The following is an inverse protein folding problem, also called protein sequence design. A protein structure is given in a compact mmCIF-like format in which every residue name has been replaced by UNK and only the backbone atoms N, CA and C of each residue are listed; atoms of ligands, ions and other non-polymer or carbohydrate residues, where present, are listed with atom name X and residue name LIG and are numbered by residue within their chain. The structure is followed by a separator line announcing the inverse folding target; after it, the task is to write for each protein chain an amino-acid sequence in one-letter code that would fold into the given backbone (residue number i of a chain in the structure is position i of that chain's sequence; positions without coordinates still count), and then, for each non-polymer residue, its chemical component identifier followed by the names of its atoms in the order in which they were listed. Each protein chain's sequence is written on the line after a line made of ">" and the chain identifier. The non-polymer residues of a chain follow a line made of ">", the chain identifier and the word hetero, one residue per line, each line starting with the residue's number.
data_IF_578825358379
#
_entry.id   IF_578825358379
#
_cell.length_a   1.000
_cell.length_b   1.000
_cell.length_c   1.000
_cell.angle_alpha   90.00
_cell.angle_beta   90.00
_cell.angle_gamma   90.00
#
_symmetry.space_group_name_H-M   'P 1'
#
loop_
_entity.id
_entity.type
_entity.pdbx_description
1 polymer ?
#
# COMPACT_ATOMS: atom_id res chain seq x y z
N UNK A 1 16.56 -3.74 6.66
CA UNK A 1 17.58 -3.92 5.17
C UNK A 1 17.68 -4.11 4.00
N UNK A 2 17.26 -5.08 3.47
CA UNK A 2 17.06 -5.57 1.81
C UNK A 2 15.96 -4.72 1.64
N UNK A 3 14.69 -4.95 2.28
CA UNK A 3 13.37 -4.63 1.93
C UNK A 3 13.55 -3.01 1.44
N UNK A 4 14.31 -2.02 1.90
CA UNK A 4 14.17 -0.71 1.86
C UNK A 4 15.30 -0.18 0.67
N UNK A 5 16.19 -1.39 0.89
CA UNK A 5 17.45 -0.99 -0.25
C UNK A 5 16.71 -1.36 -2.13
N UNK A 6 15.47 -2.05 -1.52
CA UNK A 6 14.69 -2.47 -2.99
C UNK A 6 13.84 -1.55 -3.00
N UNK A 7 12.71 -1.29 -2.58
CA UNK A 7 12.32 0.35 -2.42
C UNK A 7 12.53 1.13 -3.18
N UNK A 8 13.96 1.56 -2.30
CA UNK A 8 14.48 2.96 -2.90
C UNK A 8 15.22 2.47 -4.36
N UNK A 9 15.58 1.41 -4.86
CA UNK A 9 15.99 0.87 -6.03
C UNK A 9 15.03 1.22 -7.21
N UNK A 10 13.66 0.40 -6.91
CA UNK A 10 12.93 0.64 -7.91
C UNK A 10 12.00 1.69 -7.78
N UNK A 11 12.19 2.77 -7.07
CA UNK A 11 11.55 3.87 -7.00
C UNK A 11 12.88 4.88 -7.80
N UNK A 12 13.70 4.74 -7.42
CA UNK A 12 14.82 5.54 -8.39
C UNK A 12 14.98 4.99 -10.05
N UNK A 13 15.00 3.40 -10.24
CA UNK A 13 14.40 3.36 -11.83
C UNK A 13 13.24 3.49 -12.41
N UNK A 14 12.03 3.82 -11.42
CA UNK A 14 10.68 4.02 -11.73
C UNK A 14 10.33 5.72 -12.13
N UNK A 15 11.70 6.25 -11.62
CA UNK A 15 11.79 7.95 -11.73
C UNK A 15 12.28 7.79 -12.94
N UNK A 16 13.82 7.32 -12.94
CA UNK A 16 14.16 7.35 -14.30
C UNK A 16 13.55 7.11 -15.58
N UNK A 17 13.00 6.08 -15.62
CA UNK A 17 12.18 5.78 -16.46
C UNK A 17 10.83 6.58 -16.54
N UNK A 18 10.21 7.10 -15.96
CA UNK A 18 9.29 8.31 -15.99
C UNK A 18 9.38 8.93 -16.88
N UNK A 19 10.96 10.18 -15.80
CA UNK A 19 11.07 11.40 -16.56
C UNK A 19 11.99 10.56 -18.29
N UNK A 20 12.73 9.61 -18.72
CA UNK A 20 13.05 9.32 -20.11
C UNK A 20 11.72 9.19 -21.15
N UNK A 21 11.08 8.24 -20.46
CA UNK A 21 9.56 7.81 -21.63
C UNK A 21 8.31 8.49 -21.04
N UNK A 22 8.21 9.68 -20.58
CA UNK A 22 7.16 10.42 -19.71
C UNK A 22 5.91 9.87 -19.45
N UNK A 23 5.99 8.93 -18.83
CA UNK A 23 4.85 7.60 -19.02
C UNK A 23 4.32 8.46 -17.27
N UNK A 24 3.25 8.90 -17.13
CA UNK A 24 2.58 9.00 -15.98
C UNK A 24 2.31 7.72 -14.53
N UNK A 25 2.32 6.58 -15.53
CA UNK A 25 1.91 5.72 -14.26
C UNK A 25 3.87 5.13 -13.39
N UNK A 26 4.07 5.85 -13.90
CA UNK A 26 5.98 5.13 -13.16
C UNK A 26 6.11 6.26 -12.63
N UNK A 27 5.79 7.86 -12.62
CA UNK A 27 5.63 8.49 -11.40
C UNK A 27 4.99 8.11 -10.21
N UNK A 28 3.70 7.39 -10.13
CA UNK A 28 2.55 7.08 -9.53
C UNK A 28 3.32 5.64 -8.77
N UNK A 29 4.29 4.61 -9.28
CA UNK A 29 4.88 3.82 -9.20
C UNK A 29 6.08 4.04 -8.56
N UNK A 30 6.89 5.03 -8.82
CA UNK A 30 7.87 5.86 -7.75
C UNK A 30 7.17 6.32 -6.56
N UNK A 31 5.82 7.28 -6.38
CA UNK A 31 5.36 7.63 -5.45
C UNK A 31 4.83 6.43 -4.49
N UNK A 32 4.60 5.40 -5.02
CA UNK A 32 4.04 4.33 -4.05
C UNK A 32 5.32 3.87 -2.99
N UNK A 33 6.14 3.13 -4.18
CA UNK A 33 7.80 2.88 -3.69
C UNK A 33 8.49 3.72 -2.36
N UNK A 34 8.38 5.03 -2.52
CA UNK A 34 8.15 6.29 -1.83
C UNK A 34 8.04 6.00 -0.32
N UNK A 35 6.51 5.89 -0.23
CA UNK A 35 5.53 5.69 0.51
C UNK A 35 5.67 4.29 1.60
N UNK A 36 5.48 3.29 0.78
CA UNK A 36 6.23 2.01 1.05
C UNK A 36 7.70 2.13 2.29
N UNK A 37 8.79 2.73 1.20
CA UNK A 37 9.75 3.67 2.14
C UNK A 37 9.81 4.07 3.57
N UNK A 38 9.25 5.15 3.36
CA UNK A 38 8.47 5.40 4.43
C UNK A 38 8.18 5.34 5.64
N UNK A 39 6.99 4.63 5.61
CA UNK A 39 6.32 3.19 6.22
C UNK A 39 7.15 2.34 6.75
N UNK A 40 8.03 1.77 6.19
CA UNK A 40 9.29 1.20 6.64
C UNK A 40 10.77 1.42 6.97
N UNK A 41 10.64 3.32 6.98
CA UNK A 41 11.54 3.26 8.02
C UNK A 41 11.68 3.67 9.52
N UNK A 42 10.36 3.95 9.85
CA UNK A 42 9.78 3.90 11.32
C UNK A 42 10.51 3.51 12.46
N UNK A 43 10.89 1.87 12.30
CA UNK A 43 11.34 0.94 13.23
C UNK A 43 12.80 1.54 13.09
N UNK A 44 13.56 1.84 12.01
CA UNK A 44 15.18 2.25 11.97
C UNK A 44 15.05 3.76 12.72
N UNK A 45 14.37 5.11 12.53
CA UNK A 45 14.25 5.61 13.12
C UNK A 45 14.19 5.87 14.21
N UNK A 46 12.91 4.78 14.99
CA UNK A 46 12.89 4.59 16.26
C UNK A 46 14.36 4.07 17.42
N UNK A 47 15.05 3.28 16.34
CA UNK A 47 16.18 2.47 17.02
C UNK A 47 17.40 3.46 16.84
N UNK A 48 17.54 4.39 16.17
CA UNK A 48 18.70 5.50 16.44
C UNK A 48 18.53 6.49 16.55
N UNK A 49 17.54 6.79 16.45
CA UNK A 49 16.76 8.42 16.79
C UNK A 49 16.35 8.23 18.61
N UNK A 50 16.73 9.92 18.56
CA UNK A 50 16.45 10.59 20.20
C UNK A 50 15.14 11.30 20.03
N UNK A 51 14.75 11.13 18.81
CA UNK A 51 13.92 12.50 18.27
C UNK A 51 12.06 11.93 18.81
N UNK A 52 11.37 12.63 19.03
CA UNK A 52 10.39 12.12 19.55
C UNK A 52 9.26 11.39 18.75
N UNK A 53 9.49 10.08 19.43
CA UNK A 53 7.97 8.69 19.16
C UNK A 53 6.63 9.31 18.15
N UNK A 54 6.10 10.03 19.22
CA UNK A 54 4.99 10.80 18.48
C UNK A 54 4.77 11.35 16.81
N UNK A 55 5.54 12.38 16.25
CA UNK A 55 5.43 12.65 15.55
C UNK A 55 5.34 11.27 14.42
N UNK A 56 7.14 10.65 14.09
CA UNK A 56 7.12 9.48 13.26
C UNK A 56 5.85 8.50 13.28
N UNK A 57 5.23 7.98 14.58
CA UNK A 57 4.46 7.16 14.54
C UNK A 57 2.96 7.67 13.90
N UNK A 58 2.94 8.92 13.80
CA UNK A 58 1.87 9.54 13.16
C UNK A 58 1.84 9.59 11.64
N UNK A 59 3.21 9.87 11.20
CA UNK A 59 3.44 10.09 9.80
C UNK A 59 3.35 8.76 9.27
N UNK A 60 4.15 7.43 10.41
CA UNK A 60 3.89 5.74 9.45
C UNK A 60 2.07 5.59 9.34
N UNK A 61 1.27 5.88 10.46
CA UNK A 61 -0.01 5.80 10.34
C UNK A 61 -0.66 6.39 8.98
N UNK A 62 -0.30 7.81 8.56
CA UNK A 62 -0.78 8.48 7.90
C UNK A 62 -0.09 7.74 6.05
N UNK A 63 1.13 7.80 6.34
CA UNK A 63 1.66 7.24 5.00
C UNK A 63 1.01 5.72 4.96
N UNK A 64 1.09 4.48 5.81
CA UNK A 64 0.27 3.27 6.13
C UNK A 64 -0.76 3.41 4.78
N UNK A 65 -1.92 4.24 5.72
CA UNK A 65 -3.12 4.36 5.14
C UNK A 65 -3.58 5.43 4.00
N UNK A 66 -2.43 5.94 3.53
CA UNK A 66 -2.38 6.40 2.26
C UNK A 66 -1.83 6.01 0.56
N UNK A 67 -0.73 4.74 1.39
CA UNK A 67 -1.02 3.73 0.34
C UNK A 67 -1.63 3.20 -0.74
N UNK A 68 -2.62 2.45 -0.14
CA UNK A 68 -4.05 1.74 -0.55
C UNK A 68 -4.55 2.65 -1.61
N UNK A 69 -4.76 3.79 -1.16
CA UNK A 69 -5.66 4.92 -2.56
C UNK A 69 -4.78 4.96 -3.69
N UNK A 70 -3.30 5.29 -3.33
CA UNK A 70 -2.52 5.30 -4.24
C UNK A 70 -2.01 4.61 -5.45
N UNK A 71 -1.76 2.54 -4.30
CA UNK A 71 -1.85 1.53 -5.07
C UNK A 71 -3.09 1.54 -6.02
N UNK A 72 -4.25 1.37 -5.77
CA UNK A 72 -5.41 1.14 -5.98
C UNK A 72 -5.66 1.78 -7.72
N UNK A 73 -5.65 3.07 -7.86
CA UNK A 73 -5.11 4.26 -8.11
C UNK A 73 -4.31 3.35 -9.54
N UNK A 74 -3.25 3.48 -8.82
CA UNK A 74 -1.92 2.65 -9.89
C UNK A 74 -2.70 1.70 -10.80
N UNK A 75 -2.96 0.53 -10.20
CA UNK A 75 -3.02 -0.38 -10.67
C UNK A 75 -4.39 -0.79 -11.19
N UNK A 76 -5.15 0.66 -11.27
CA UNK A 76 -6.23 0.58 -11.80
C UNK A 76 -5.99 1.09 -13.42
N UNK A 77 -5.73 1.98 -13.07
CA UNK A 77 -4.58 2.52 -14.35
C UNK A 77 -4.31 1.81 -15.49
N UNK A 78 -2.82 0.72 -14.58
CA UNK A 78 -2.23 -0.47 -15.57
C UNK A 78 -3.55 -1.69 -15.84
N UNK A 79 -4.54 -1.78 -15.42
CA UNK A 79 -5.63 -2.75 -15.57
C UNK A 79 -6.76 -1.77 -16.44
N UNK A 80 -6.55 -1.01 -17.29
CA UNK A 80 -7.36 0.22 -18.15
C UNK A 80 -8.45 0.36 -17.61
N UNK A 81 -8.82 0.31 -16.10
CA UNK A 81 -10.11 0.71 -15.93
C UNK A 81 -11.13 1.64 -16.38
N UNK A 82 -11.89 2.01 -16.49
CA UNK A 82 -13.03 3.58 -16.71
C UNK A 82 -12.40 4.49 -16.26
N UNK A 83 -12.35 5.35 -16.27
CA UNK A 83 -11.64 6.61 -15.57
C UNK A 83 -12.88 7.48 -14.68
N UNK A 84 -14.09 6.92 -14.47
CA UNK A 84 -15.11 7.33 -13.72
C UNK A 84 -15.13 6.00 -12.44
N UNK A 85 -14.84 4.41 -12.73
CA UNK A 85 -14.41 4.09 -11.54
C UNK A 85 -13.47 3.75 -10.72
N UNK A 86 -12.23 4.57 -11.38
CA UNK A 86 -11.18 4.63 -10.54
C UNK A 86 -11.09 6.01 -9.70
N UNK A 87 -11.58 6.96 -10.53
CA UNK A 87 -12.28 8.21 -9.41
C UNK A 87 -13.04 7.75 -7.64
N UNK A 88 -14.10 7.36 -8.46
CA UNK A 88 -15.14 7.17 -7.41
C UNK A 88 -14.43 6.07 -6.06
N UNK A 89 -13.51 4.85 -6.76
CA UNK A 89 -12.74 4.30 -5.79
C UNK A 89 -12.31 4.97 -4.97
N UNK A 90 -11.12 5.82 -5.66
CA UNK A 90 -9.90 6.94 -5.20
C UNK A 90 -10.76 7.29 -3.82
N UNK A 91 -11.74 8.47 -4.23
CA UNK A 91 -12.47 9.30 -3.34
C UNK A 91 -13.50 8.43 -2.24
N UNK A 92 -13.64 7.31 -2.30
CA UNK A 92 -14.33 6.32 -1.30
C UNK A 92 -13.13 5.77 -0.18
N UNK A 93 -12.14 5.52 -0.85
CA UNK A 93 -11.15 5.07 0.05
C UNK A 93 -10.18 5.96 0.66
N UNK A 94 -9.44 7.52 -0.03
CA UNK A 94 -9.76 8.64 0.66
C UNK A 94 -10.26 9.11 1.56
N UNK A 95 -11.63 9.06 1.78
CA UNK A 95 -12.54 8.82 2.90
C UNK A 95 -12.38 8.16 3.85
N UNK A 96 -12.23 7.18 3.61
CA UNK A 96 -11.99 6.04 4.88
C UNK A 96 -11.07 6.51 5.11
N UNK A 97 -9.85 7.01 4.33
CA UNK A 97 -8.64 7.18 5.06
C UNK A 97 -8.58 8.38 6.31
N UNK A 98 -9.14 9.63 5.72
CA UNK A 98 -9.76 10.84 6.66
C UNK A 98 -10.71 10.36 7.66
N UNK A 99 -11.47 9.00 7.10
CA UNK A 99 -12.18 9.02 8.42
C UNK A 99 -11.51 8.29 9.60
N UNK A 100 -10.61 7.15 9.21
CA UNK A 100 -9.75 6.38 10.39
C UNK A 100 -9.02 7.73 10.89
N UNK A 101 -8.00 8.54 10.00
CA UNK A 101 -7.36 9.54 10.09
C UNK A 101 -7.73 10.28 11.66
N UNK A 102 -8.99 10.86 10.83
CA UNK A 102 -9.83 11.64 12.32
C UNK A 102 -10.08 10.94 13.75
N UNK A 103 -10.57 9.53 14.01
CA UNK A 103 -10.87 8.65 14.87
C UNK A 103 -9.47 8.39 15.79
N UNK A 104 -8.30 8.49 14.46
CA UNK A 104 -6.80 8.25 15.72
C UNK A 104 -6.37 9.45 16.25
N UNK A 105 -6.96 10.46 15.48
CA UNK A 105 -6.32 11.84 16.01
C UNK A 105 -7.32 12.06 17.57
N UNK A 106 -8.17 11.29 17.64
CA UNK A 106 -9.07 11.44 19.11
C UNK A 106 -9.18 10.56 20.14
N UNK A 107 -8.36 9.29 19.24
CA UNK A 107 -8.09 8.29 19.75
C UNK A 107 -7.45 7.74 20.90
N UNK A 108 -6.12 8.94 20.91
CA UNK A 108 -5.13 9.41 21.73
C UNK A 108 -5.77 9.69 23.56
N UNK A 109 -5.98 9.06 24.91
CA UNK A 109 -6.17 8.85 25.27
C UNK A 109 -8.23 8.40 25.85
N UNK A 110 -8.20 7.99 24.67
CA UNK A 110 -9.94 7.19 25.25
C UNK A 110 -9.63 6.17 24.83
N UNK A 111 -10.16 5.04 25.36
CA UNK A 111 -9.91 3.21 24.98
C UNK A 111 -11.06 3.10 24.09
N UNK A 112 -12.32 3.90 23.76
CA UNK A 112 -13.77 3.56 23.39
C UNK A 112 -12.99 4.18 22.02
N UNK A 113 -12.95 5.08 22.05
CA UNK A 113 -12.09 5.81 20.54
C UNK A 113 -11.08 5.36 19.92
N UNK A 114 -10.09 4.01 20.67
CA UNK A 114 -9.09 3.78 20.25
C UNK A 114 -9.97 1.97 19.22
N UNK A 115 -10.99 1.50 19.93
CA UNK A 115 -11.17 0.37 19.85
C UNK A 115 -12.21 0.60 18.34
N UNK A 116 -12.95 2.06 18.05
CA UNK A 116 -13.69 2.60 16.83
C UNK A 116 -12.14 2.45 15.77
N UNK A 117 -11.36 3.12 16.14
CA UNK A 117 -10.66 3.44 15.11
C UNK A 117 -9.69 2.07 14.69
N UNK A 118 -9.93 0.71 15.64
CA UNK A 118 -8.94 -0.45 15.11
C UNK A 118 -10.29 -1.29 14.39
N UNK A 119 -11.21 -0.77 14.38
CA UNK A 119 -12.64 -1.08 13.68
C UNK A 119 -12.64 -0.79 12.56
N UNK A 120 -12.30 0.39 12.17
CA UNK A 120 -12.44 1.17 11.09
C UNK A 120 -11.58 1.33 10.63
N UNK A 121 -10.18 0.97 10.39
CA UNK A 121 -8.86 0.47 10.47
C UNK A 121 -9.07 -0.39 9.61
N UNK A 122 -9.74 -1.72 10.54
CA UNK A 122 -9.69 -2.95 10.05
C UNK A 122 -10.38 -3.31 8.16
N UNK A 123 -11.85 -2.38 8.75
CA UNK A 123 -12.72 -2.22 7.47
C UNK A 123 -12.34 -1.22 6.43
N UNK A 124 -11.34 -0.45 6.83
CA UNK A 124 -10.67 -0.06 5.72
C UNK A 124 -9.34 -0.74 4.93
N UNK A 125 -8.83 -1.95 5.54
CA UNK A 125 -7.95 -2.44 5.05
C UNK A 125 -8.59 -3.39 4.05
N UNK A 126 -9.20 -3.62 5.14
CA UNK A 126 -10.39 -4.92 4.36
C UNK A 126 -11.00 -4.60 2.80
N UNK A 127 -11.79 -3.64 2.58
CA UNK A 127 -12.17 -2.83 1.60
C UNK A 127 -10.95 -2.27 0.48
N UNK A 128 -10.01 -2.37 0.84
CA UNK A 128 -9.19 -1.39 0.11
C UNK A 128 -8.41 -3.04 -0.69
N UNK A 129 -7.89 -4.05 0.50
CA UNK A 129 -7.99 -5.26 -0.69
C UNK A 129 -8.89 -5.79 -1.18
N UNK A 130 -10.02 -6.15 -1.18
CA UNK A 130 -11.13 -5.86 -1.73
C UNK A 130 -11.22 -5.07 -2.93
N UNK A 131 -11.20 -3.99 -3.41
CA UNK A 131 -11.41 -2.97 -4.45
C UNK A 131 -9.93 -3.67 -5.20
N UNK A 132 -8.61 -3.94 -4.27
CA UNK A 132 -7.77 -4.17 -4.97
C UNK A 132 -8.05 -5.54 -5.84
N UNK A 133 -8.38 -6.40 -5.21
CA UNK A 133 -8.70 -7.84 -5.29
C UNK A 133 -9.34 -7.84 -7.43
N UNK A 134 -10.52 -6.82 -6.90
CA UNK A 134 -11.30 -7.09 -8.13
C UNK A 134 -10.81 -6.51 -9.01
N UNK A 135 -9.99 -5.18 -9.35
CA UNK A 135 -9.60 -4.79 -9.58
C UNK A 135 -8.59 -5.50 -10.76
N UNK A 136 -7.99 -6.59 -10.43
CA UNK A 136 -6.86 -7.39 -10.46
C UNK A 136 -7.50 -8.67 -11.23
N UNK A 137 -8.76 -9.25 -10.53
CA UNK A 137 -9.50 -10.62 -11.21
C UNK A 137 -9.84 -9.99 -12.26
N UNK A 138 -10.77 -8.90 -12.23
CA UNK A 138 -11.14 -8.10 -13.65
C UNK A 138 -10.40 -8.14 -14.59
N UNK A 139 -9.00 -8.03 -14.13
CA UNK A 139 -7.80 -7.50 -15.49
C UNK A 139 -6.96 -9.22 -15.84
N UNK A 140 -7.14 -9.78 -15.04
CA UNK A 140 -7.14 -11.48 -15.64
C UNK A 140 -8.03 -11.98 -16.39
N UNK A 141 -9.60 -11.96 -15.81
CA UNK A 141 -10.89 -12.10 -16.93
C UNK A 141 -10.75 -11.55 -18.04
N UNK A 142 -10.58 -10.49 -18.44
CA UNK A 142 -10.88 -9.55 -19.59
C UNK A 142 -9.16 -9.47 -20.36
N UNK A 143 -8.30 -10.57 -19.96
CA UNK A 143 -7.11 -11.12 -20.51
C UNK A 143 -6.09 -9.75 -21.54
N UNK A 144 -6.54 -8.17 -20.38
CA UNK A 144 -5.35 -7.06 -19.96
C UNK A 144 -4.60 -7.32 -19.43
N UNK A 145 -4.67 -8.17 -18.28
CA UNK A 145 -3.20 -9.26 -18.12
C UNK A 145 -2.64 -10.06 -18.21
N UNK A 146 -1.95 -10.45 -19.19
CA UNK A 146 -1.78 -12.04 -20.05
C UNK A 146 -1.23 -13.02 -19.00
N UNK A 147 -0.60 -12.98 -17.90
CA UNK A 147 0.13 -12.76 -16.63
C UNK A 147 -0.81 -12.69 -15.02
N UNK A 148 -1.21 -14.26 -14.78
CA UNK A 148 -1.45 -14.03 -13.44
C UNK A 148 -0.89 -13.58 -12.01
N UNK A 149 0.32 -12.80 -12.65
CA UNK A 149 1.31 -11.95 -11.58
C UNK A 149 0.43 -11.09 -10.29
N UNK A 150 -0.03 -10.20 -11.05
CA UNK A 150 -0.73 -9.08 -10.69
C UNK A 150 -1.71 -9.71 -9.58
N UNK A 151 -2.77 -10.62 -9.87
CA UNK A 151 -3.51 -11.40 -9.01
C UNK A 151 -3.12 -12.00 -7.88
N UNK A 152 -1.78 -12.78 -8.27
CA UNK A 152 -1.03 -13.57 -7.58
C UNK A 152 -0.85 -12.76 -6.01
N UNK A 153 0.35 -11.59 -6.72
CA UNK A 153 0.46 -10.44 -5.69
C UNK A 153 -0.69 -10.00 -4.88
N UNK A 154 -1.60 -9.61 -5.26
CA UNK A 154 -2.99 -8.86 -4.92
C UNK A 154 -3.73 -10.41 -3.94
N UNK A 155 -3.69 -11.34 -3.83
CA UNK A 155 -3.89 -12.37 -3.01
C UNK A 155 -3.10 -12.50 -2.02
N UNK A 156 -1.43 -12.88 -1.84
CA UNK A 156 -0.99 -12.41 -1.26
C UNK A 156 -0.79 -11.58 0.03
N UNK A 157 -0.85 -10.11 -0.69
CA UNK A 157 -1.20 -8.98 -0.10
C UNK A 157 -2.78 -9.30 1.05
N UNK A 158 -3.53 -9.79 0.34
CA UNK A 158 -4.96 -10.17 1.22
C UNK A 158 -4.70 -10.79 2.17
N UNK A 159 -4.06 -11.79 1.84
CA UNK A 159 -4.23 -13.26 3.05
C UNK A 159 -3.35 -12.65 4.07
N UNK A 160 -1.76 -12.19 3.73
CA UNK A 160 -1.15 -11.52 4.15
C UNK A 160 -1.58 -10.40 5.82
N UNK A 161 -3.04 -9.59 5.10
CA UNK A 161 -4.11 -9.05 6.03
C UNK A 161 -4.65 -9.57 6.72
N UNK A 162 -5.10 -10.42 6.53
CA UNK A 162 -5.76 -11.56 7.22
C UNK A 162 -4.69 -12.39 7.95
N UNK A 163 -3.66 -12.78 7.88
CA UNK A 163 -2.34 -13.03 8.99
C UNK A 163 -2.19 -12.24 10.00
N UNK A 164 -1.82 -10.92 9.80
CA UNK A 164 -1.95 -10.39 11.05
C UNK A 164 -3.19 -10.24 11.73
N UNK A 165 -4.35 -9.88 11.17
CA UNK A 165 -5.37 -9.98 12.10
C UNK A 165 -5.57 -11.39 12.91
N UNK A 166 -5.11 -12.61 12.17
CA UNK A 166 -5.13 -13.97 13.42
C UNK A 166 -3.99 -13.48 14.18
N UNK A 167 -3.24 -13.13 14.50
CA UNK A 167 -1.81 -13.13 15.08
C UNK A 167 -1.54 -11.68 15.46
N UNK A 168 -2.82 -10.92 16.06
CA UNK A 168 -2.25 -9.77 17.16
C UNK A 168 -1.33 -9.74 18.03
N UNK A 169 -0.40 -8.92 18.00
CA UNK A 169 1.06 -8.75 18.57
C UNK A 169 2.35 -9.81 18.68
N UNK A 170 2.18 -10.52 17.58
CA UNK A 170 3.44 -11.13 16.89
C UNK A 170 4.44 -10.85 16.40
N UNK A 171 5.34 -9.98 16.08
CA UNK A 171 6.09 -9.97 15.22
C UNK A 171 6.95 -11.23 14.62
N UNK A 172 5.97 -11.86 13.43
CA UNK A 172 6.50 -12.69 12.98
C UNK A 172 7.68 -13.25 11.91
N UNK A 173 8.10 -12.22 11.58
CA UNK A 173 9.72 -12.49 11.42
C UNK A 173 10.45 -11.15 11.62
N UNK A 174 11.46 -11.43 11.58
CA UNK A 174 12.93 -10.45 11.88
C UNK A 174 12.41 -9.25 10.62
N UNK A 175 12.07 -8.04 11.80
CA UNK A 175 12.01 -6.62 11.16
C UNK A 175 10.30 -6.76 10.42
N UNK A 176 9.36 -7.28 10.48
CA UNK A 176 8.30 -6.85 9.68
C UNK A 176 7.05 -7.98 10.31
N UNK A 177 5.56 -7.19 9.84
CA UNK A 177 4.66 -7.92 10.15
C UNK A 177 4.49 -8.50 8.23
N UNK A 178 3.30 -9.40 8.69
CA UNK A 178 3.00 -10.13 7.48
C UNK A 178 2.59 -9.14 5.98
N UNK A 179 1.54 -7.86 6.93
CA UNK A 179 1.10 -6.76 6.05
C UNK A 179 2.39 -6.51 4.87
N UNK A 180 3.48 -6.27 5.32
CA UNK A 180 5.07 -5.14 5.08
C UNK A 180 5.22 -6.62 4.06
N UNK A 181 5.62 -7.90 3.90
CA UNK A 181 6.02 -8.93 3.20
C UNK A 181 4.47 -9.21 2.10
N UNK A 182 3.36 -8.60 2.32
CA UNK A 182 2.66 -8.80 1.58
C UNK A 182 2.30 -7.62 0.26
N UNK A 183 2.25 -6.32 0.73
CA UNK A 183 2.57 -5.09 0.32
C UNK A 183 3.88 -5.15 -0.88
N UNK A 184 4.79 -5.62 -0.30
CA UNK A 184 6.01 -6.03 -1.00
C UNK A 184 5.83 -6.66 -2.24
N UNK A 185 4.87 -8.19 -1.82
CA UNK A 185 5.09 -8.91 -3.34
C UNK A 185 3.87 -8.13 -4.14
N UNK A 186 2.79 -7.18 -3.53
CA UNK A 186 2.01 -6.50 -4.61
C UNK A 186 2.64 -5.68 -5.23
N UNK A 187 3.87 -4.77 -4.22
CA UNK A 187 4.32 -3.58 -5.81
C UNK A 187 5.17 -4.33 -6.82
N UNK A 188 6.30 -5.51 -6.28
CA UNK A 188 6.97 -6.42 -7.10
C UNK A 188 6.08 -6.76 -8.35
N UNK A 189 4.50 -6.97 -8.16
CA UNK A 189 3.80 -7.36 -9.12
C UNK A 189 3.27 -6.17 -10.30
N UNK A 190 3.18 -4.99 -9.47
CA UNK A 190 2.47 -3.84 -10.02
C UNK A 190 3.78 -3.66 -10.88
N UNK A 191 5.09 -4.00 -10.32
CA UNK A 191 6.09 -3.09 -10.96
C UNK A 191 6.73 -4.01 -11.93
N UNK A 192 6.65 -5.32 -12.22
CA UNK A 192 6.52 -6.68 -13.15
C UNK A 192 5.43 -6.23 -14.43
N UNK A 193 4.31 -6.02 -14.15
CA UNK A 193 3.23 -5.63 -15.08
C UNK A 193 3.49 -4.10 -15.64
N UNK A 194 4.38 -3.31 -15.12
CA UNK A 194 4.50 -2.27 -15.41
C UNK A 194 5.62 -2.64 -16.26
N UNK A 195 7.02 -3.11 -15.91
CA UNK A 195 8.27 -3.14 -16.85
C UNK A 195 7.63 -4.12 -18.12
N UNK A 196 6.85 -4.85 -18.26
CA UNK A 196 6.34 -6.10 -19.28
C UNK A 196 5.48 -4.59 -19.89
N UNK A 197 4.72 -3.52 -19.87
CA UNK A 197 4.05 -2.39 -20.83
C UNK A 197 5.42 -1.69 -21.24
N UNK A 198 6.32 -1.46 -20.97
CA UNK A 198 7.39 -0.96 -21.26
C UNK A 198 8.46 -1.63 -22.14
N UNK A 199 8.12 -3.05 -22.36
CA UNK A 199 9.00 -3.89 -23.33
C UNK A 199 8.46 -4.09 -24.67
#
# INVERSE_FOLDING_TARGET
>A
GAYLTIMVLLGVFSLFFAWQLKQTYAYGFAAVCGVCFLVSCYPVFFSYGTWPVRPWYVLEVVCLMGVYPLIARLQGKIVKLPQRLIRVETVILSGGMVLAGVFFMFGAGNARFGQIYALLLFLYKTGCALCLLYQAFRAYRNEVCKTPVLLVGTVLFGASLVADRMYPGYEPIYGGWFQEIGLFMLVLSIGYELAKDLA
#
